data_IF_606712515447
#
_entry.id   IF_606712515447
#
_cell.length_a   1.000
_cell.length_b   1.000
_cell.length_c   1.000
_cell.angle_alpha   90.00
_cell.angle_beta   90.00
_cell.angle_gamma   90.00
#
_symmetry.space_group_name_H-M   'P 1'
#
loop_
_entity.id
_entity.type
_entity.pdbx_description
1 polymer ?
#
# COMPACT_ATOMS: atom_id res chain seq x y z
N UNK A 1 -15.15 -13.92 16.96
CA UNK A 1 -14.75 -13.67 15.48
C UNK A 1 -13.38 -12.88 15.20
N UNK A 2 -12.70 -13.31 14.07
CA UNK A 2 -11.46 -12.55 13.54
C UNK A 2 -11.49 -11.04 13.82
N UNK A 3 -10.74 -10.39 14.75
CA UNK A 3 -11.03 -8.89 13.96
C UNK A 3 -9.31 -8.42 14.42
N UNK A 4 -9.02 -7.40 13.79
CA UNK A 4 -7.66 -6.58 13.81
C UNK A 4 -8.08 -4.92 14.40
N UNK A 5 -7.48 -5.17 15.69
CA UNK A 5 -7.61 -3.98 16.38
C UNK A 5 -6.56 -2.99 16.10
N UNK A 6 -6.48 -1.77 15.79
CA UNK A 6 -5.87 -0.59 15.08
C UNK A 6 -6.05 0.55 15.72
N UNK A 7 -4.16 0.70 15.75
CA UNK A 7 -3.81 2.07 16.72
C UNK A 7 -3.13 3.20 15.57
N UNK A 8 -3.00 4.45 16.00
CA UNK A 8 -1.51 5.39 14.92
C UNK A 8 -1.53 6.02 16.35
N UNK A 9 0.01 5.74 16.66
CA UNK A 9 0.28 6.19 17.78
C UNK A 9 0.40 6.10 18.95
N UNK A 10 -0.47 4.75 19.07
CA UNK A 10 -1.00 4.06 20.65
C UNK A 10 -2.66 4.69 20.48
N UNK A 11 -3.03 5.71 19.78
CA UNK A 11 -4.37 5.80 19.92
C UNK A 11 -5.08 4.60 19.17
N UNK A 12 -6.35 4.05 19.48
CA UNK A 12 -7.07 3.16 19.08
C UNK A 12 -7.96 3.73 17.73
N UNK A 13 -8.34 3.43 16.75
CA UNK A 13 -8.64 3.93 15.44
C UNK A 13 -9.69 2.98 15.16
N UNK A 14 -9.78 2.07 15.21
CA UNK A 14 -11.21 0.71 15.74
C UNK A 14 -10.30 -0.35 15.92
N UNK A 15 -11.67 -1.13 16.08
CA UNK A 15 -11.26 -2.56 15.95
C UNK A 15 -12.56 -2.95 14.58
N UNK A 16 -11.72 -3.85 13.90
CA UNK A 16 -12.76 -3.82 13.02
C UNK A 16 -12.48 -5.40 12.32
N UNK A 17 -13.75 -6.10 12.26
CA UNK A 17 -13.93 -7.59 11.97
C UNK A 17 -15.26 -6.98 11.04
N UNK A 18 -15.42 -8.51 10.05
CA UNK A 18 -16.79 -9.33 9.40
C UNK A 18 -17.08 -9.89 9.61
N UNK A 19 -17.70 -10.53 10.76
CA UNK A 19 -17.88 -11.81 10.98
C UNK A 19 -17.62 -13.10 11.02
N UNK A 20 -17.71 -14.14 10.87
CA UNK A 20 -17.58 -15.45 10.90
C UNK A 20 -16.84 -15.70 9.84
N UNK A 21 -17.11 -15.28 9.10
CA UNK A 21 -17.02 -15.36 7.22
C UNK A 21 -16.85 -14.53 6.17
N UNK A 22 -15.83 -14.18 5.68
CA UNK A 22 -15.53 -12.82 4.74
C UNK A 22 -13.75 -12.57 4.29
N UNK A 23 -13.70 -11.37 4.10
CA UNK A 23 -12.34 -11.16 4.13
C UNK A 23 -11.69 -9.67 4.68
N UNK A 24 -11.09 -9.33 5.90
CA UNK A 24 -10.65 -8.40 6.11
C UNK A 24 -9.21 -8.28 6.06
N UNK A 25 -9.08 -6.42 5.66
CA UNK A 25 -7.51 -6.22 4.73
C UNK A 25 -7.43 -5.08 5.60
N UNK A 26 -5.92 -4.95 5.82
CA UNK A 26 -5.15 -3.76 6.33
C UNK A 26 -4.01 -3.66 5.10
N UNK A 27 -4.03 -2.42 4.76
CA UNK A 27 -3.09 -2.05 3.69
C UNK A 27 -2.49 -0.68 4.41
N UNK A 28 -1.10 -0.70 4.20
CA UNK A 28 -0.54 0.38 4.65
C UNK A 28 0.43 0.94 3.81
N UNK A 29 0.35 1.83 3.03
CA UNK A 29 0.83 2.24 1.54
C UNK A 29 1.88 3.09 2.14
N UNK A 30 3.07 3.41 2.07
CA UNK A 30 4.37 4.69 1.82
C UNK A 30 4.86 4.55 0.57
N UNK A 31 4.21 6.07 -0.15
CA UNK A 31 4.93 6.63 -1.19
C UNK A 31 5.98 7.50 -1.24
N UNK A 32 7.09 7.16 -2.27
CA UNK A 32 8.00 7.95 -2.66
C UNK A 32 7.86 8.81 -4.00
N UNK A 33 8.09 9.39 -3.92
CA UNK A 33 8.49 10.59 -5.03
C UNK A 33 7.33 10.97 -6.83
N UNK A 34 5.96 10.83 -5.54
CA UNK A 34 4.90 11.04 -6.62
C UNK A 34 4.62 12.72 -5.69
N UNK A 35 3.72 13.55 -6.96
CA UNK A 35 2.98 14.72 -6.43
C UNK A 35 2.01 14.35 -5.23
N UNK A 36 1.32 13.37 -5.46
CA UNK A 36 0.52 12.85 -3.97
C UNK A 36 1.13 12.39 -2.40
N UNK A 37 2.33 12.61 -2.55
CA UNK A 37 3.44 12.00 -1.74
C UNK A 37 3.87 13.52 -0.73
N UNK A 38 3.18 14.67 -1.39
CA UNK A 38 2.75 16.40 -0.96
C UNK A 38 1.91 16.36 0.18
N UNK A 39 1.02 15.67 -0.06
CA UNK A 39 -0.77 14.78 1.07
C UNK A 39 -0.32 14.65 2.03
N UNK A 40 0.86 13.42 1.81
CA UNK A 40 1.19 12.80 3.08
C UNK A 40 2.12 11.85 2.81
N UNK A 41 2.76 11.16 3.37
CA UNK A 41 3.58 10.06 3.09
C UNK A 41 3.32 8.76 2.98
N UNK A 42 1.76 8.20 3.21
CA UNK A 42 1.51 7.33 3.24
C UNK A 42 -0.04 7.31 3.65
N UNK A 43 -0.51 6.59 3.79
CA UNK A 43 -1.93 6.29 4.11
C UNK A 43 -2.37 4.49 5.02
N UNK A 44 -3.17 4.21 5.99
CA UNK A 44 -3.67 3.26 6.42
C UNK A 44 -4.60 3.41 5.97
N UNK A 45 -5.19 1.98 5.18
CA UNK A 45 -7.13 2.10 5.06
C UNK A 45 -7.22 0.36 5.34
N UNK A 46 -8.54 0.05 6.11
CA UNK A 46 -8.91 -0.63 6.54
C UNK A 46 -10.20 -1.14 5.96
N UNK A 47 -10.61 -2.17 5.73
CA UNK A 47 -11.41 -2.70 4.96
C UNK A 47 -11.96 -4.15 4.80
N UNK A 48 -13.02 -4.49 4.46
CA UNK A 48 -13.49 -6.08 4.82
C UNK A 48 -14.74 -6.33 3.75
N UNK A 49 -14.78 -8.07 3.55
CA UNK A 49 -16.07 -8.11 2.78
C UNK A 49 -17.15 -9.10 3.72
N UNK A 50 -17.76 -8.86 4.23
CA UNK A 50 -18.70 -10.24 4.78
C UNK A 50 -19.04 -10.97 3.64
N UNK A 51 -19.24 -12.45 3.79
CA UNK A 51 -19.73 -13.29 2.69
C UNK A 51 -21.04 -13.41 2.73
N UNK A 52 -22.01 -13.49 4.14
CA UNK A 52 -23.44 -13.32 4.33
C UNK A 52 -23.53 -12.57 5.47
N UNK A 53 -24.29 -11.43 5.23
CA UNK A 53 -25.06 -10.73 3.38
C UNK A 53 -23.44 -10.51 3.03
N UNK A 54 -24.04 -10.34 1.64
CA UNK A 54 -22.18 -10.19 0.47
C UNK A 54 -22.27 -8.59 0.70
N UNK A 55 -21.46 -7.80 1.84
CA UNK A 55 -21.13 -6.65 1.98
C UNK A 55 -19.70 -6.08 2.35
N UNK A 56 -19.81 -5.00 1.95
CA UNK A 56 -18.01 -4.27 1.92
C UNK A 56 -18.43 -3.45 2.71
N UNK A 57 -17.03 -3.02 3.99
CA UNK A 57 -16.95 -2.57 4.87
C UNK A 57 -15.95 -1.99 4.86
N UNK A 58 -15.73 -0.36 5.24
CA UNK A 58 -15.00 0.59 5.29
C UNK A 58 -14.40 0.92 6.44
N UNK A 59 -13.78 0.73 7.50
CA UNK A 59 -13.48 1.80 8.57
C UNK A 59 -12.92 2.93 8.49
N UNK A 60 -12.48 4.09 9.52
CA UNK A 60 -11.75 5.27 9.19
C UNK A 60 -10.09 4.98 8.43
N UNK A 61 -9.97 5.77 7.54
CA UNK A 61 -8.52 5.76 6.88
C UNK A 61 -7.99 7.03 7.72
N UNK A 62 -6.41 6.78 7.70
CA UNK A 62 -5.49 8.05 8.18
C UNK A 62 -4.12 8.30 7.20
N UNK A 63 -4.20 9.18 6.95
CA UNK A 63 -2.93 9.54 6.43
C UNK A 63 -2.27 9.85 7.84
N UNK A 64 -0.70 9.08 7.14
CA UNK A 64 0.67 8.80 7.33
C UNK A 64 1.86 9.93 7.20
N UNK A 65 2.52 9.88 8.39
CA UNK A 65 3.46 10.67 8.13
C UNK A 65 5.12 10.07 8.47
N UNK A 66 6.22 10.47 8.01
CA UNK A 66 7.50 9.73 9.07
C UNK A 66 7.06 10.11 10.61
N UNK A 67 7.54 9.67 11.43
CA UNK A 67 7.52 9.28 12.97
C UNK A 67 6.31 8.53 13.32
N UNK A 68 5.20 8.28 12.45
CA UNK A 68 4.02 7.54 12.96
C UNK A 68 4.24 6.03 13.07
N UNK A 69 3.47 5.75 13.68
CA UNK A 69 3.48 4.00 14.50
C UNK A 69 2.13 3.35 14.21
N UNK A 70 1.58 2.65 13.69
CA UNK A 70 1.03 1.64 13.26
C UNK A 70 0.79 0.29 14.19
N UNK A 71 -0.23 0.39 15.47
CA UNK A 71 0.00 -1.05 15.97
C UNK A 71 -1.67 -1.90 15.16
N UNK A 72 -1.38 -3.00 15.35
CA UNK A 72 -2.42 -4.12 14.60
C UNK A 72 -2.19 -5.39 15.45
N UNK A 73 -3.27 -5.18 16.10
CA UNK A 73 -3.22 -6.92 17.02
C UNK A 73 -4.37 -7.74 16.53
N UNK A 74 -4.29 -9.22 16.15
CA UNK A 74 -4.77 -10.12 15.66
C UNK A 74 -5.65 -10.58 16.97
N UNK A 75 -7.47 -10.54 16.94
CA UNK A 75 -7.67 -10.97 18.12
C UNK A 75 -9.31 -11.93 17.81
N UNK A 76 -9.38 -12.83 18.46
CA UNK A 76 -10.87 -13.35 18.27
C UNK A 76 -11.71 -12.91 19.66
N UNK A 77 -12.48 -11.81 19.15
CA UNK A 77 -13.78 -11.28 20.22
C UNK A 77 -14.87 -11.44 19.36
N UNK A 78 -15.55 -11.32 20.41
CA UNK A 78 -17.22 -11.23 20.50
C UNK A 78 -17.52 -9.79 19.17
N UNK A 79 -17.36 -8.71 19.89
CA UNK A 79 -17.81 -7.49 19.41
C UNK A 79 -17.00 -6.78 18.71
N UNK A 80 -17.02 -5.73 17.45
CA UNK A 80 -16.02 -5.02 16.78
C UNK A 80 -16.93 -3.73 16.45
N UNK A 81 -16.13 -2.65 16.47
CA UNK A 81 -16.62 -1.07 16.20
C UNK A 81 -17.61 -1.14 15.28
N UNK A 82 -18.06 -0.40 15.09
CA UNK A 82 -19.15 -0.10 13.46
C UNK A 82 -17.89 0.59 12.60
N UNK A 83 -18.18 0.15 11.29
CA UNK A 83 -17.24 0.40 9.87
C UNK A 83 -18.18 2.08 9.59
N UNK A 84 -16.96 2.69 9.00
CA UNK A 84 -17.54 4.37 8.85
C UNK A 84 -18.54 4.10 7.22
N UNK A 85 -18.31 3.05 6.56
CA UNK A 85 -18.96 2.97 5.71
C UNK A 85 -19.53 1.35 5.38
N UNK A 86 -20.68 1.25 4.89
CA UNK A 86 -21.53 0.08 4.43
C UNK A 86 -21.63 -0.34 3.50
N UNK A 87 -21.69 -0.78 2.02
CA UNK A 87 -22.03 -1.04 1.16
C UNK A 87 -22.59 -2.34 0.74
N UNK A 88 -23.65 -2.94 0.07
CA UNK A 88 -24.16 -4.08 -0.76
C UNK A 88 -23.34 -4.15 -1.21
N UNK A 89 -22.42 -6.22 -1.53
CA UNK A 89 -21.68 -6.70 -2.29
C UNK A 89 -21.96 -5.98 -3.73
N UNK A 90 -23.05 -5.60 -4.46
CA UNK A 90 -23.05 -6.04 -5.88
C UNK A 90 -22.63 -4.64 -6.37
N UNK A 91 -22.86 -3.20 -5.18
CA UNK A 91 -22.37 -2.23 -5.29
C UNK A 91 -20.86 -1.62 -4.96
N UNK A 92 -20.12 -2.85 -4.25
CA UNK A 92 -19.03 -2.03 -3.78
C UNK A 92 -17.89 -2.40 -5.18
N UNK A 93 -18.07 -3.35 -6.27
CA UNK A 93 -17.23 -3.91 -7.16
C UNK A 93 -17.25 -2.73 -8.21
N UNK A 94 -18.93 -2.27 -8.37
CA UNK A 94 -19.13 -1.31 -8.99
C UNK A 94 -18.57 0.04 -9.09
N UNK A 95 -18.72 0.29 -7.40
CA UNK A 95 -18.22 1.79 -7.45
C UNK A 95 -16.87 1.56 -6.79
N UNK A 96 -15.73 0.38 -6.39
CA UNK A 96 -14.15 0.63 -6.82
C UNK A 96 -13.98 0.51 -7.93
N UNK A 97 -14.71 -0.21 -9.09
CA UNK A 97 -13.98 -0.15 -10.03
C UNK A 97 -14.17 1.30 -10.89
N UNK A 98 -15.51 2.27 -10.81
CA UNK A 98 -15.62 2.96 -11.25
C UNK A 98 -15.12 4.35 -10.55
N UNK A 99 -14.55 4.03 -8.96
CA UNK A 99 -13.44 4.82 -8.20
C UNK A 99 -12.05 4.78 -9.01
N UNK A 100 -11.27 3.48 -8.96
CA UNK A 100 -10.20 3.93 -10.06
C UNK A 100 -10.22 4.20 -11.19
N UNK A 101 -11.14 3.81 -12.52
CA UNK A 101 -11.61 4.61 -13.47
C UNK A 101 -10.89 5.61 -13.70
N UNK A 102 -12.66 6.40 -12.34
CA UNK A 102 -12.69 7.85 -12.06
C UNK A 102 -10.85 8.46 -11.85
N UNK A 103 -10.06 7.94 -10.97
CA UNK A 103 -8.80 8.52 -10.81
C UNK A 103 -7.95 8.34 -11.60
N UNK A 104 -7.73 7.12 -12.19
CA UNK A 104 -6.98 6.90 -13.40
C UNK A 104 -7.19 8.25 -14.79
N UNK A 105 -8.61 8.48 -15.35
CA UNK A 105 -8.98 9.19 -16.23
C UNK A 105 -8.63 10.38 -15.22
N UNK A 106 -9.11 11.12 -14.21
CA UNK A 106 -8.93 12.38 -13.72
C UNK A 106 -7.02 12.37 -13.78
N UNK A 107 -6.22 11.52 -13.21
CA UNK A 107 -4.99 11.84 -14.02
C UNK A 107 -4.44 11.81 -15.19
N UNK A 108 -5.54 11.38 -16.27
CA UNK A 108 -5.12 11.19 -17.55
C UNK A 108 -5.64 12.58 -18.32
N UNK A 109 -7.00 12.23 -17.88
CA UNK A 109 -7.79 13.29 -19.75
C UNK A 109 -7.65 15.19 -18.73
N UNK A 110 -7.64 15.09 -17.61
CA UNK A 110 -7.66 16.60 -16.65
C UNK A 110 -6.51 17.58 -17.35
N UNK A 111 -5.29 17.01 -17.90
CA UNK A 111 -4.64 17.95 -18.75
C UNK A 111 -4.93 18.05 -20.35
N UNK A 112 -5.61 16.33 -21.06
CA UNK A 112 -5.92 16.47 -22.16
C UNK A 112 -7.02 17.24 -22.45
N UNK A 113 -8.16 17.29 -21.76
CA UNK A 113 -9.03 18.16 -22.15
C UNK A 113 -9.02 19.89 -22.53
N UNK A 114 -8.26 20.39 -21.93
CA UNK A 114 -8.27 22.41 -22.18
C UNK A 114 -7.30 22.47 -23.33
N UNK A 115 -6.42 22.08 -24.00
CA UNK A 115 -5.82 22.35 -25.50
C UNK A 115 -5.23 21.36 -26.13
N UNK A 116 -6.17 20.70 -27.28
CA UNK A 116 -5.01 19.25 -27.90
C UNK A 116 -4.20 19.82 -28.51
N UNK A 117 -4.52 21.35 -29.08
CA UNK A 117 -3.22 21.21 -30.16
C UNK A 117 -2.14 22.17 -29.42
N UNK A 118 -1.91 23.25 -28.53
CA UNK A 118 -0.88 23.26 -28.11
C UNK A 118 -0.28 22.49 -26.87
N UNK A 119 -1.16 21.18 -26.72
CA UNK A 119 -0.23 19.89 -25.92
C UNK A 119 0.31 18.96 -27.16
N UNK A 120 0.24 18.68 -28.56
CA UNK A 120 1.29 18.34 -29.53
C UNK A 120 2.84 18.96 -29.51
N UNK A 121 2.30 20.42 -29.61
CA UNK A 121 3.81 20.90 -29.53
C UNK A 121 4.65 21.26 -28.29
N UNK A 122 3.92 21.13 -27.17
CA UNK A 122 4.62 20.61 -25.59
C UNK A 122 4.80 19.21 -25.54
N UNK A 123 4.40 18.07 -25.48
CA UNK A 123 4.95 17.12 -25.84
C UNK A 123 5.95 17.01 -26.61
N UNK A 124 6.07 17.09 -27.80
CA UNK A 124 7.10 17.65 -28.60
C UNK A 124 8.44 18.13 -28.15
N UNK A 125 8.03 19.37 -28.11
CA UNK A 125 9.05 20.07 -27.03
C UNK A 125 9.74 19.06 -25.84
N UNK A 126 8.68 18.64 -25.15
CA UNK A 126 8.79 18.33 -23.48
C UNK A 126 9.54 17.26 -24.21
N UNK A 127 9.84 15.99 -24.85
CA UNK A 127 9.65 14.81 -25.59
C UNK A 127 11.33 14.81 -25.68
N UNK A 128 11.56 15.94 -26.25
CA UNK A 128 13.10 16.33 -26.75
C UNK A 128 13.65 17.06 -25.99
N UNK A 129 13.21 17.61 -24.94
CA UNK A 129 13.93 18.12 -23.73
C UNK A 129 13.54 16.73 -22.71
N UNK A 130 12.90 16.20 -22.81
CA UNK A 130 13.11 14.81 -22.35
C UNK A 130 14.12 13.97 -22.33
N UNK A 131 14.45 13.27 -23.89
CA UNK A 131 15.47 13.36 -24.50
C UNK A 131 16.74 13.95 -23.76
N UNK A 132 16.96 15.12 -24.39
CA UNK A 132 18.33 15.98 -23.69
C UNK A 132 18.50 15.40 -22.32
N UNK A 133 17.55 15.88 -21.39
CA UNK A 133 18.03 15.56 -19.92
C UNK A 133 17.73 14.04 -19.87
N UNK A 134 17.44 12.67 -20.37
CA UNK A 134 17.36 11.76 -20.36
C UNK A 134 18.93 11.68 -20.35
N UNK A 135 19.03 11.90 -21.86
CA UNK A 135 20.98 11.34 -22.25
C UNK A 135 22.06 12.19 -20.60
N UNK A 136 21.55 13.58 -20.28
CA UNK A 136 22.17 14.41 -19.18
C UNK A 136 22.01 13.46 -17.96
N UNK A 137 21.30 13.33 -17.85
CA UNK A 137 20.61 12.25 -16.62
C UNK A 137 21.20 10.96 -16.34
N UNK A 138 21.49 10.05 -17.73
CA UNK A 138 21.91 9.13 -17.85
C UNK A 138 23.72 9.24 -17.48
N UNK A 139 23.89 10.42 -17.96
CA UNK A 139 25.87 10.64 -17.81
C UNK A 139 25.82 11.01 -16.54
N UNK A 140 25.09 11.57 -15.57
CA UNK A 140 25.44 12.09 -14.59
C UNK A 140 25.07 10.37 -13.46
N UNK A 141 24.71 9.82 -14.26
CA UNK A 141 24.01 8.08 -13.13
C UNK A 141 24.93 7.32 -13.77
N UNK A 142 25.64 7.57 -14.64
CA UNK A 142 27.17 6.59 -14.88
C UNK A 142 28.42 7.30 -14.06
N UNK A 143 28.51 8.43 -13.27
CA UNK A 143 29.43 9.02 -12.65
C UNK A 143 28.96 9.45 -11.41
N UNK A 144 27.91 8.87 -10.57
CA UNK A 144 27.73 8.46 -9.07
C UNK A 144 27.56 7.63 -8.43
N UNK A 145 28.36 7.36 -7.36
CA UNK A 145 28.55 6.07 -6.83
C UNK A 145 27.55 6.00 -6.05
N UNK A 146 27.60 4.18 -6.11
CA UNK A 146 26.07 3.34 -5.27
C UNK A 146 26.46 3.66 -3.55
N UNK A 147 25.71 4.94 -3.20
CA UNK A 147 25.67 4.89 -1.98
C UNK A 147 24.96 6.14 -1.74
N UNK A 148 23.63 5.82 -0.67
CA UNK A 148 22.74 6.44 -0.26
C UNK A 148 21.57 7.87 -1.22
N UNK A 149 20.61 7.93 -1.09
CA UNK A 149 19.42 7.90 0.11
C UNK A 149 18.40 7.02 -0.04
N UNK A 150 17.47 6.11 0.64
CA UNK A 150 16.29 6.12 1.04
C UNK A 150 16.01 6.85 1.76
N UNK A 151 14.88 7.47 1.76
CA UNK A 151 14.61 8.38 2.42
C UNK A 151 13.61 8.27 3.43
N UNK A 152 12.53 7.49 2.40
CA UNK A 152 11.28 6.50 3.25
C UNK A 152 11.35 5.51 3.04
N UNK A 153 11.49 4.55 4.41
CA UNK A 153 11.49 2.94 4.75
C UNK A 153 10.48 2.53 5.71
N UNK A 154 9.83 2.18 5.83
CA UNK A 154 8.76 1.26 6.63
C UNK A 154 9.82 0.16 7.40
N UNK A 155 9.57 0.40 9.06
CA UNK A 155 10.41 -0.18 9.71
C UNK A 155 8.64 -1.77 10.26
N UNK A 156 9.32 -2.75 10.01
CA UNK A 156 8.28 -3.72 10.58
C UNK A 156 8.11 -4.01 11.58
N UNK A 157 7.65 -5.08 12.42
CA UNK A 157 7.89 -5.77 13.69
C UNK A 157 6.57 -6.23 14.23
N UNK A 158 6.99 -7.69 13.99
CA UNK A 158 5.74 -9.08 14.40
C UNK A 158 6.13 -9.24 15.61
N UNK A 159 5.09 -9.19 16.78
CA UNK A 159 5.62 -9.59 18.33
C UNK A 159 6.96 -9.36 18.70
N UNK A 160 7.33 -8.01 18.76
CA UNK A 160 8.66 -7.07 18.95
C UNK A 160 9.74 -7.55 18.35
N UNK A 161 9.52 -8.46 17.57
CA UNK A 161 10.40 -8.79 16.57
C UNK A 161 10.79 -8.35 15.43
N UNK A 162 11.78 -7.62 15.11
CA UNK A 162 11.94 -6.96 13.74
C UNK A 162 12.49 -8.32 12.40
N UNK A 163 11.03 -7.31 11.84
CA UNK A 163 10.87 -8.59 10.46
C UNK A 163 11.36 -7.66 9.31
N UNK A 164 11.65 -7.02 8.97
CA UNK A 164 12.37 -5.92 8.41
C UNK A 164 12.34 -4.79 8.07
N UNK A 165 13.33 -3.88 7.42
CA UNK A 165 13.24 -2.02 7.32
C UNK A 165 13.20 -2.18 5.68
N UNK A 166 11.92 -2.29 5.19
CA UNK A 166 11.31 -2.27 3.99
C UNK A 166 11.54 -0.83 3.31
N UNK A 167 11.98 -0.49 2.30
CA UNK A 167 12.37 0.79 1.38
C UNK A 167 13.12 1.05 0.21
N UNK A 168 12.29 2.45 -0.39
CA UNK A 168 12.24 1.99 -1.39
C UNK A 168 13.25 3.60 -2.09
N UNK A 169 14.32 3.29 -3.19
CA UNK A 169 15.28 4.61 -2.96
C UNK A 169 14.90 6.13 -3.12
N UNK A 170 13.79 6.25 -4.41
CA UNK A 170 13.36 7.52 -4.84
C UNK A 170 11.96 7.65 -5.31
N UNK A 171 11.48 7.04 -6.38
CA UNK A 171 10.33 6.89 -6.70
C UNK A 171 9.86 5.36 -6.93
N UNK A 172 8.32 4.88 -6.06
CA UNK A 172 7.94 3.82 -5.49
C UNK A 172 7.09 4.24 -4.22
N UNK A 173 6.81 2.40 -3.94
CA UNK A 173 6.09 2.54 -3.03
C UNK A 173 6.63 1.22 -2.06
N UNK A 174 6.43 1.33 -0.75
CA UNK A 174 6.51 0.29 -0.13
C UNK A 174 5.21 0.19 0.37
N UNK A 175 4.12 -1.30 0.57
CA UNK A 175 3.03 -1.92 1.12
C UNK A 175 3.26 -3.04 1.83
N UNK A 176 2.42 -2.55 3.18
CA UNK A 176 2.14 -3.64 4.46
C UNK A 176 0.81 -3.90 3.80
N UNK A 177 0.43 -5.46 3.63
CA UNK A 177 -0.50 -6.46 3.40
C UNK A 177 -1.07 -7.01 4.38
N UNK A 178 -1.96 -6.81 5.60
CA UNK A 178 -2.39 -8.54 6.42
C UNK A 178 -3.60 -8.08 6.15
N UNK A 179 -4.24 -9.31 5.91
CA UNK A 179 -5.44 -10.35 5.58
C UNK A 179 -5.83 -11.55 6.17
N UNK A 180 -7.28 -11.07 6.69
CA UNK A 180 -7.66 -12.51 7.29
C UNK A 180 -8.78 -12.93 6.38
N UNK A 181 -8.31 -14.08 5.62
CA UNK A 181 -9.94 -14.67 5.15
C UNK A 181 -10.66 -16.01 5.95
N UNK A 182 -11.42 -15.57 6.36
CA UNK A 182 -12.36 -16.53 7.22
C UNK A 182 -12.42 -17.88 6.34
N UNK A 183 -13.38 -18.65 6.69
CA UNK A 183 -13.97 -20.33 6.06
C UNK A 183 -14.98 -19.42 4.99
N UNK A 184 -15.11 -20.02 3.50
CA UNK A 184 -15.53 -19.54 2.69
C UNK A 184 -16.29 -20.84 2.32
N UNK A 185 -17.81 -21.31 3.08
CA UNK A 185 -18.11 -22.60 3.44
C UNK A 185 -17.17 -24.00 3.70
N UNK A 186 -17.69 -25.23 4.07
CA UNK A 186 -17.77 -26.05 4.55
C UNK A 186 -15.79 -26.92 4.47
N UNK A 187 -15.05 -26.35 3.54
CA UNK A 187 -14.05 -27.00 3.08
C UNK A 187 -12.56 -26.26 3.22
N UNK A 188 -12.77 -24.83 3.62
CA UNK A 188 -11.27 -24.21 3.34
C UNK A 188 -11.03 -23.53 4.71
N UNK A 189 -10.01 -23.76 5.36
CA UNK A 189 -9.15 -23.37 6.61
C UNK A 189 -9.48 -21.75 6.41
N UNK A 190 -9.39 -21.02 7.67
CA UNK A 190 -9.54 -19.39 7.72
C UNK A 190 -8.29 -19.60 7.73
N UNK A 191 -7.38 -18.58 6.75
CA UNK A 191 -5.87 -18.46 6.65
C UNK A 191 -5.69 -16.76 6.98
N UNK A 192 -4.60 -16.52 7.18
CA UNK A 192 -3.95 -15.52 7.72
C UNK A 192 -2.65 -15.33 6.52
N UNK A 193 -2.79 -14.07 5.95
CA UNK A 193 -1.90 -13.60 4.95
C UNK A 193 -1.27 -12.72 5.37
N UNK A 194 0.29 -12.00 5.35
CA UNK A 194 1.02 -10.85 5.63
C UNK A 194 2.24 -10.99 4.98
N UNK A 195 2.35 -9.45 3.89
CA UNK A 195 3.03 -9.69 3.37
C UNK A 195 3.71 -8.20 3.19
N UNK A 196 4.98 -7.64 3.07
CA UNK A 196 5.83 -6.59 3.23
C UNK A 196 5.99 -6.54 1.60
N UNK A 197 6.01 -5.57 0.53
CA UNK A 197 6.36 -5.66 -0.80
C UNK A 197 6.50 -4.07 -1.00
N UNK A 198 6.58 -3.65 -2.42
CA UNK A 198 6.50 -2.69 -2.67
C UNK A 198 7.32 -2.71 -4.01
N UNK A 199 6.65 -1.63 -5.22
CA UNK A 199 7.76 -1.57 -6.27
C UNK A 199 8.55 0.00 -6.75
N UNK A 200 9.96 -0.45 -7.17
CA UNK A 200 10.44 0.48 -7.64
C UNK A 200 10.36 1.03 -9.36
N UNK A 201 9.49 2.40 -9.64
CA UNK A 201 9.13 3.08 -10.15
C UNK A 201 10.39 2.96 -11.35
N UNK A 202 11.78 3.27 -11.32
CA UNK A 202 12.51 3.08 -12.08
C UNK A 202 12.67 2.10 -12.80
N UNK A 203 12.85 1.37 -12.06
CA UNK A 203 13.34 -0.26 -12.43
C UNK A 203 12.19 -0.93 -12.93
N UNK A 204 10.88 -0.70 -12.95
CA UNK A 204 10.05 -1.26 -12.37
C UNK A 204 9.96 -2.68 -11.88
N UNK A 205 10.53 -2.98 -10.93
CA UNK A 205 10.88 -4.52 -10.64
C UNK A 205 9.58 -4.44 -9.25
N UNK A 206 9.01 -4.90 -9.05
CA UNK A 206 8.15 -6.09 -7.37
C UNK A 206 9.33 -6.39 -7.10
N UNK A 207 9.03 -5.52 -5.60
CA UNK A 207 9.71 -5.77 -4.20
C UNK A 207 8.99 -6.83 -3.41
N UNK A 208 9.78 -7.83 -2.77
CA UNK A 208 9.24 -8.33 -1.53
C UNK A 208 10.25 -8.38 -0.38
N UNK A 209 9.71 -8.67 0.84
CA UNK A 209 11.09 -7.90 1.72
C UNK A 209 10.41 -9.54 2.60
N UNK A 210 9.27 -10.40 2.38
CA UNK A 210 8.74 -11.08 3.26
C UNK A 210 7.62 -11.26 3.74
N UNK A 211 7.14 -12.58 4.31
CA UNK A 211 5.70 -13.02 3.93
C UNK A 211 5.93 -13.48 5.56
N UNK A 212 5.80 -13.30 7.03
CA UNK A 212 6.10 -13.56 7.96
C UNK A 212 4.11 -14.36 8.70
N UNK A 213 4.73 -15.46 9.17
CA UNK A 213 3.43 -16.50 9.62
C UNK A 213 2.25 -15.27 10.74
N UNK A 214 1.14 -15.41 10.59
CA UNK A 214 0.20 -14.56 11.59
C UNK A 214 -0.76 -15.68 11.96
N UNK A 215 -0.90 -15.40 13.51
CA UNK A 215 -1.63 -15.89 14.21
C UNK A 215 -2.65 -14.91 15.10
N UNK A 216 -3.94 -15.75 15.81
CA UNK A 216 -4.49 -15.04 16.81
C UNK A 216 -3.61 -14.84 17.75
N UNK A 217 -3.46 -13.47 18.39
CA UNK A 217 -2.75 -13.16 19.48
C UNK A 217 -1.94 -12.23 19.23
N UNK A 218 -1.10 -12.30 17.64
CA UNK A 218 -0.03 -11.95 17.36
C UNK A 218 -0.31 -10.02 17.08
N UNK A 219 0.56 -9.24 17.58
CA UNK A 219 1.27 -8.10 17.40
C UNK A 219 2.09 -7.32 16.12
N UNK A 220 1.37 -6.79 15.43
CA UNK A 220 2.61 -6.13 14.71
C UNK A 220 2.52 -4.49 14.67
N UNK A 221 3.71 -4.24 14.62
CA UNK A 221 3.44 -2.82 14.85
C UNK A 221 4.49 -2.21 12.81
N UNK A 222 4.24 -1.27 12.31
CA UNK A 222 4.55 -0.54 11.39
C UNK A 222 4.79 0.57 11.37
N UNK A 223 6.24 1.34 11.49
CA UNK A 223 6.48 2.61 11.59
C UNK A 223 7.09 3.18 10.70
N UNK A 224 6.92 4.27 10.28
CA UNK A 224 6.87 5.21 8.82
C UNK A 224 8.48 5.50 9.72
N UNK A 225 9.64 5.19 8.95
CA UNK A 225 11.36 5.81 9.31
C UNK A 225 11.64 6.84 8.09
N UNK A 226 12.40 7.49 8.38
CA UNK A 226 13.59 8.08 7.81
C UNK A 226 14.65 7.12 7.38
N UNK A 227 15.30 6.15 6.49
CA UNK A 227 16.42 5.57 6.89
C UNK A 227 17.37 5.38 5.93
N UNK A 228 18.56 5.87 6.31
CA UNK A 228 19.54 5.27 5.10
C UNK A 228 19.44 4.09 4.84
N UNK A 229 19.59 3.31 5.40
CA UNK A 229 19.54 1.83 5.51
C UNK A 229 18.39 0.92 5.65
N UNK A 230 18.11 0.37 4.63
CA UNK A 230 16.97 -0.72 4.58
C UNK A 230 17.22 -1.90 4.04
N UNK A 231 16.69 -3.07 4.62
CA UNK A 231 17.03 -4.60 4.46
C UNK A 231 16.67 -4.53 2.80
N UNK A 232 18.15 -5.29 2.03
CA UNK A 232 17.68 -5.96 0.54
C UNK A 232 16.45 -6.79 0.53
N UNK A 233 15.46 -6.41 -0.43
CA UNK A 233 14.10 -7.33 -0.63
C UNK A 233 14.71 -8.89 -0.65
N UNK A 234 14.19 -10.04 -0.26
CA UNK A 234 14.22 -11.59 -0.48
C UNK A 234 14.01 -11.48 -1.93
N UNK A 235 12.92 -11.13 -2.75
CA UNK A 235 12.93 -11.38 -3.78
C UNK A 235 12.60 -9.91 -4.59
N UNK A 236 12.99 -10.21 -5.79
CA UNK A 236 13.69 -8.89 -7.42
C UNK A 236 12.24 -9.84 -8.14
N UNK A 237 11.48 -9.18 -8.75
CA UNK A 237 10.61 -9.16 -9.84
C UNK A 237 10.92 -8.20 -11.05
N UNK A 238 11.24 -8.62 -12.51
CA UNK A 238 11.12 -7.73 -13.20
C UNK A 238 9.59 -8.42 -14.14
N UNK A 239 9.33 -7.53 -14.54
CA UNK A 239 7.75 -7.34 -14.61
C UNK A 239 7.93 -7.40 -16.69
N UNK A 240 9.08 -7.04 -17.16
CA UNK A 240 9.34 -7.18 -18.32
C UNK A 240 9.37 -8.51 -18.81
N UNK A 241 9.23 -9.41 -18.04
CA UNK A 241 9.97 -10.97 -18.43
C UNK A 241 8.88 -11.83 -18.47
N UNK A 242 7.93 -11.18 -18.23
CA UNK A 242 6.50 -12.25 -17.93
C UNK A 242 5.25 -11.97 -19.10
N UNK A 243 5.37 -11.19 -19.78
CA UNK A 243 5.10 -10.71 -21.10
C UNK A 243 4.81 -11.88 -22.66
#
# INVERSE_FOLDING_TARGET
>A
MIAFRVSVNGAKVCTAGVGPTGVLTITVTRVAGSPEALLGDGDVRICGMASEPREFFLWPSRALRVGDEIGIEVLDVDTVDPPLKRMPGAESYRDTLLRQVRTALGAFAGPMLRDPRGQLATISRSARDLLSRTASAMARRALRPPGARAERAVLVELNARRVCVAGVPRRGHVMSLITWAGPTGSRVPSHFWFSVGGRDYRTDECLDWGRPALAVGDSISIRFARSREHDAPTRRRDRSVAR
#
